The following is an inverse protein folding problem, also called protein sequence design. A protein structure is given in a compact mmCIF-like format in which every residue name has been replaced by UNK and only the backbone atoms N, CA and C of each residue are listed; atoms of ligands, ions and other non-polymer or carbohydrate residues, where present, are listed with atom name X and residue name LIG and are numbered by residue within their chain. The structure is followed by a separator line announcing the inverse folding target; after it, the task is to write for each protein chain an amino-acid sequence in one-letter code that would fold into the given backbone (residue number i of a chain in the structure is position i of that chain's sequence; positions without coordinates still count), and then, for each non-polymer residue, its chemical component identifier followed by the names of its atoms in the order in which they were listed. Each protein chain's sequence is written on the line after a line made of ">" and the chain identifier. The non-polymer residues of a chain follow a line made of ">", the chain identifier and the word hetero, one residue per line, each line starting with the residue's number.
data_IF_385174388500
#
_entry.id   IF_385174388500
#
_cell.length_a   1.000
_cell.length_b   1.000
_cell.length_c   1.000
_cell.angle_alpha   90.00
_cell.angle_beta   90.00
_cell.angle_gamma   90.00
#
_symmetry.space_group_name_H-M   'P 1'
#
loop_
_entity.id
_entity.type
_entity.pdbx_description
1 polymer ?
#
# COMPACT_ATOMS: atom_id res chain seq x y z
N UNK A 1 -6.03 -1.11 30.64
CA UNK A 1 -5.74 -0.75 29.03
C UNK A 1 -4.45 -1.72 28.91
N UNK A 2 -4.86 -2.17 27.47
CA UNK A 2 -3.75 -3.27 26.75
C UNK A 2 -3.69 -2.42 25.33
N UNK A 3 -1.92 -2.55 24.96
CA UNK A 3 -1.59 -2.01 24.13
C UNK A 3 -1.52 -3.26 23.14
N UNK A 4 -1.38 -2.69 21.61
CA UNK A 4 -0.40 -3.68 20.65
C UNK A 4 0.35 -2.79 19.63
N UNK A 5 1.25 -3.50 18.86
CA UNK A 5 1.92 -2.18 18.50
C UNK A 5 2.28 -3.31 17.05
N UNK A 6 2.33 -2.99 15.73
CA UNK A 6 2.11 -3.64 14.79
C UNK A 6 3.01 -2.74 13.77
N UNK A 7 3.28 -3.34 13.36
CA UNK A 7 4.13 -2.80 11.67
C UNK A 7 3.46 -2.50 10.45
N UNK A 8 2.94 -1.69 9.94
CA UNK A 8 2.04 -1.60 8.98
C UNK A 8 2.92 -1.30 7.79
N UNK A 9 3.04 -2.51 6.93
CA UNK A 9 4.16 -2.82 5.88
C UNK A 9 3.48 -2.29 4.52
N UNK A 10 4.18 -1.37 3.94
CA UNK A 10 3.88 -0.80 2.45
C UNK A 10 3.76 -1.87 1.65
N UNK A 11 3.25 -1.19 0.08
CA UNK A 11 2.79 -2.82 -1.00
C UNK A 11 3.62 -2.03 -2.21
N UNK A 12 4.39 -2.46 -2.72
CA UNK A 12 4.17 -2.30 -4.33
C UNK A 12 3.45 -2.90 -5.70
N UNK A 13 3.23 -2.30 -6.30
CA UNK A 13 2.68 -3.01 -7.87
C UNK A 13 3.76 -3.73 -8.94
N UNK A 14 4.14 -5.17 -8.31
CA UNK A 14 5.07 -5.70 -9.83
C UNK A 14 4.39 -5.51 -10.91
N UNK A 15 3.07 -6.09 -11.56
CA UNK A 15 1.95 -5.36 -12.39
C UNK A 15 1.28 -4.98 -12.10
N UNK A 16 0.79 -3.96 -12.82
CA UNK A 16 -0.83 -3.54 -12.81
C UNK A 16 -1.49 -3.07 -14.07
N UNK A 17 -2.37 -3.45 -14.40
CA UNK A 17 -2.98 -3.81 -15.44
C UNK A 17 -4.45 -3.38 -15.44
N UNK A 18 -5.08 -2.37 -16.48
CA UNK A 18 -6.74 -1.95 -16.19
C UNK A 18 -7.20 -2.74 -17.79
N UNK A 19 -8.12 -2.91 -16.95
CA UNK A 19 -9.40 -3.49 -17.98
C UNK A 19 -10.45 -2.38 -18.40
N UNK A 20 -11.18 -2.84 -19.32
CA UNK A 20 -12.50 -1.51 -19.68
C UNK A 20 -13.30 -1.39 -18.02
N UNK A 21 -14.01 -0.12 -18.54
CA UNK A 21 -14.76 0.30 -17.45
C UNK A 21 -15.85 -0.25 -17.32
N UNK A 22 -16.77 -1.12 -16.24
CA UNK A 22 -17.37 -1.77 -15.92
C UNK A 22 -18.83 -0.70 -15.74
N UNK A 23 -19.93 -1.49 -15.73
CA UNK A 23 -21.39 -0.43 -15.59
C UNK A 23 -21.22 0.28 -14.14
N UNK A 24 -20.63 -0.24 -13.05
CA UNK A 24 -20.71 0.26 -11.72
C UNK A 24 -19.79 1.49 -11.75
N UNK A 25 -19.20 1.89 -12.95
CA UNK A 25 -18.12 2.93 -12.98
C UNK A 25 -16.57 2.72 -12.23
N UNK A 26 -16.43 1.43 -11.96
CA UNK A 26 -15.01 1.16 -11.90
C UNK A 26 -14.50 0.08 -13.15
N UNK A 27 -12.97 0.14 -12.63
CA UNK A 27 -12.53 -0.75 -14.05
C UNK A 27 -12.11 -1.95 -13.44
N UNK A 28 -11.93 -2.85 -14.03
CA UNK A 28 -11.44 -4.66 -13.27
C UNK A 28 -10.12 -4.25 -13.17
N UNK A 29 -9.54 -5.03 -12.74
CA UNK A 29 -7.87 -4.96 -12.72
C UNK A 29 -7.02 -6.21 -12.83
N UNK A 30 -6.07 -6.28 -13.21
CA UNK A 30 -5.32 -7.26 -12.71
C UNK A 30 -3.78 -7.09 -12.23
N UNK A 31 -3.15 -7.02 -10.89
CA UNK A 31 -2.31 -6.72 -10.13
C UNK A 31 -1.33 -8.07 -9.29
N UNK A 32 0.30 -7.97 -10.21
CA UNK A 32 0.75 -8.80 -8.83
C UNK A 32 1.53 -7.92 -8.25
N UNK A 33 0.77 -7.65 -6.38
CA UNK A 33 1.12 -6.70 -5.76
C UNK A 33 2.42 -7.44 -4.70
N UNK A 34 3.03 -6.55 -4.13
CA UNK A 34 4.31 -7.45 -3.24
C UNK A 34 4.11 -6.13 -1.52
N UNK A 35 4.46 -7.21 -0.67
CA UNK A 35 4.83 -6.66 0.56
C UNK A 35 6.16 -5.77 0.20
N UNK A 36 6.96 -4.56 0.91
CA UNK A 36 8.12 -4.36 1.14
C UNK A 36 8.28 -4.08 2.49
N UNK A 37 9.86 -4.02 2.91
CA UNK A 37 10.37 -3.57 4.42
C UNK A 37 10.05 -2.09 5.18
N UNK A 38 9.49 -0.84 4.05
CA UNK A 38 8.93 -0.19 4.47
C UNK A 38 7.90 -0.30 5.36
N UNK A 39 7.71 0.59 6.09
CA UNK A 39 6.52 0.43 7.26
C UNK A 39 6.33 1.48 8.05
N UNK A 40 4.70 1.95 8.50
CA UNK A 40 4.71 2.77 9.36
C UNK A 40 4.55 2.08 10.95
N UNK A 41 4.21 2.62 11.98
CA UNK A 41 4.34 2.01 13.08
C UNK A 41 3.09 2.69 13.86
N UNK A 42 2.53 1.44 14.02
CA UNK A 42 0.80 1.22 14.36
C UNK A 42 0.79 0.99 16.02
N UNK A 43 0.50 2.17 17.09
CA UNK A 43 0.49 1.71 18.69
C UNK A 43 -1.08 1.50 18.15
N UNK A 44 -2.21 0.98 19.44
CA UNK A 44 -3.58 0.46 19.37
C UNK A 44 -3.28 0.74 21.14
N UNK A 45 -3.97 1.52 21.64
CA UNK A 45 -4.23 1.04 22.86
C UNK A 45 -5.83 1.40 23.35
N UNK A 46 -6.16 0.47 23.87
CA UNK A 46 -8.00 0.09 23.92
C UNK A 46 -7.89 -0.01 26.22
N UNK A 47 -9.21 0.83 26.07
CA UNK A 47 -9.51 0.69 27.09
C UNK A 47 -11.02 0.81 27.42
N UNK A 48 -11.55 -0.84 28.12
CA UNK A 48 -12.71 -1.39 28.52
C UNK A 48 -13.34 -1.38 29.70
N UNK A 49 -12.74 -0.13 30.49
CA UNK A 49 -12.83 -0.51 31.81
C UNK A 49 -13.20 1.26 32.02
N UNK A 50 -12.85 2.25 30.77
CA UNK A 50 -13.96 3.93 30.84
C UNK A 50 -15.00 4.18 31.04
N UNK A 51 -15.19 4.52 31.72
CA UNK A 51 -17.07 5.33 32.48
C UNK A 51 -16.98 6.54 32.54
N UNK A 52 -15.83 7.51 32.10
CA UNK A 52 -16.49 9.07 31.95
C UNK A 52 -16.87 9.29 30.64
N UNK A 53 -16.91 10.57 30.49
CA UNK A 53 -17.75 11.67 29.44
C UNK A 53 -16.91 11.15 27.88
N UNK A 54 -15.73 10.61 27.98
CA UNK A 54 -15.12 10.11 26.71
C UNK A 54 -15.43 8.65 26.78
N UNK A 55 -15.96 7.56 27.30
CA UNK A 55 -16.49 5.95 27.36
C UNK A 55 -16.45 6.49 25.86
N UNK A 56 -16.03 5.19 25.12
CA UNK A 56 -16.28 4.94 23.44
C UNK A 56 -15.43 6.07 22.65
N UNK A 57 -14.83 6.70 23.15
CA UNK A 57 -13.44 8.03 21.84
C UNK A 57 -13.04 7.24 21.35
N UNK A 58 -12.88 7.42 19.98
CA UNK A 58 -11.59 7.08 19.49
C UNK A 58 -10.73 8.09 18.56
N UNK A 59 -9.66 8.05 18.98
CA UNK A 59 -8.47 9.08 18.76
C UNK A 59 -7.33 8.38 18.12
N UNK A 60 -6.97 9.63 16.73
CA UNK A 60 -6.02 8.80 15.90
C UNK A 60 -4.90 10.15 16.21
N UNK A 61 -3.43 9.69 16.07
CA UNK A 61 -2.51 10.75 16.56
C UNK A 61 -1.37 10.65 15.48
N UNK A 62 -0.90 11.19 14.56
CA UNK A 62 -0.32 11.00 13.25
C UNK A 62 0.70 11.57 13.55
N UNK A 63 2.38 11.45 13.68
CA UNK A 63 3.42 12.12 13.50
C UNK A 63 3.66 12.75 13.06
N UNK A 64 2.94 12.76 11.60
CA UNK A 64 2.66 13.74 10.67
C UNK A 64 1.22 14.02 10.45
N UNK A 65 0.95 15.32 10.34
CA UNK A 65 -0.87 15.39 9.26
C UNK A 65 -0.94 14.62 7.74
N UNK A 66 -1.91 14.05 7.83
CA UNK A 66 -2.30 13.49 6.35
C UNK A 66 -3.37 14.11 5.96
N UNK A 67 -4.57 13.72 6.82
CA UNK A 67 -5.90 13.90 6.73
C UNK A 67 -6.51 14.52 7.77
N UNK A 68 -8.38 14.95 7.57
CA UNK A 68 -8.91 15.13 8.93
C UNK A 68 -8.91 13.86 9.68
N UNK A 69 -8.95 13.79 10.97
CA UNK A 69 -9.11 12.41 11.59
C UNK A 69 -10.45 11.21 12.00
N UNK A 70 -11.47 11.84 11.28
CA UNK A 70 -12.53 11.42 10.82
C UNK A 70 -12.38 10.47 9.62
N UNK A 71 -11.64 11.29 8.56
CA UNK A 71 -11.38 10.68 7.36
C UNK A 71 -10.46 9.90 7.16
N UNK A 72 -9.44 9.42 8.34
CA UNK A 72 -8.49 8.59 8.11
C UNK A 72 -9.11 7.43 8.10
N UNK A 73 -8.32 6.39 7.51
CA UNK A 73 -8.84 5.16 7.20
C UNK A 73 -8.23 4.24 8.55
N UNK A 74 -7.33 4.57 9.42
CA UNK A 74 -7.50 4.36 11.09
C UNK A 74 -8.57 4.23 11.72
N UNK A 75 -8.71 5.78 11.83
CA UNK A 75 -10.15 6.25 12.77
C UNK A 75 -11.46 5.02 11.87
N UNK A 76 -11.67 4.94 10.56
CA UNK A 76 -12.57 4.25 10.31
C UNK A 76 -12.96 2.67 10.41
N UNK A 77 -11.44 2.36 10.36
CA UNK A 77 -11.35 0.89 11.14
C UNK A 77 -11.70 0.51 12.38
N UNK A 78 -11.02 1.65 13.15
CA UNK A 78 -11.72 1.34 14.82
C UNK A 78 -13.24 1.76 14.60
N UNK A 79 -13.79 2.74 13.60
CA UNK A 79 -14.98 3.00 14.31
C UNK A 79 -15.68 1.54 13.73
N UNK A 80 -15.74 1.06 12.97
CA UNK A 80 -16.26 -0.10 12.56
C UNK A 80 -16.25 -1.44 13.14
N UNK A 81 -14.88 -1.40 13.80
CA UNK A 81 -14.61 -2.54 14.59
C UNK A 81 -15.55 -2.33 15.94
N UNK A 82 -15.74 -1.11 16.37
CA UNK A 82 -15.65 -0.75 17.53
C UNK A 82 -17.46 -0.97 17.81
N UNK A 83 -18.12 -0.73 16.44
CA UNK A 83 -19.46 -0.86 16.56
C UNK A 83 -19.62 -2.32 16.25
N UNK A 84 -19.15 -3.46 15.23
CA UNK A 84 -19.32 -4.65 15.70
C UNK A 84 -19.12 -5.11 17.11
N UNK A 85 -18.07 -4.84 17.52
CA UNK A 85 -18.05 -4.90 19.13
C UNK A 85 -19.01 -4.78 19.85
N UNK A 86 -19.42 -3.55 20.11
CA UNK A 86 -21.12 -3.18 21.10
C UNK A 86 -21.96 -4.12 20.42
N UNK A 87 -22.17 -4.27 19.13
CA UNK A 87 -23.29 -4.93 18.61
C UNK A 87 -23.20 -6.21 19.35
N UNK A 88 -22.10 -7.24 18.93
CA UNK A 88 -22.07 -8.00 20.12
C UNK A 88 -21.52 -8.77 21.64
N UNK A 89 -21.04 -8.08 21.96
CA UNK A 89 -20.84 -7.41 23.48
C UNK A 89 -21.86 -6.76 24.28
N UNK A 90 -22.12 -5.55 24.03
CA UNK A 90 -22.97 -4.57 24.20
C UNK A 90 -22.22 -3.57 25.78
N UNK A 91 -20.91 -4.06 25.06
CA UNK A 91 -19.46 -3.03 25.78
C UNK A 91 -19.64 -2.38 24.83
N UNK A 92 -18.76 -0.85 25.62
CA UNK A 92 -18.24 -0.03 25.14
C UNK A 92 -16.59 0.11 25.19
N UNK A 93 -16.04 0.33 24.51
CA UNK A 93 -14.21 0.75 24.71
C UNK A 93 -13.85 1.63 23.73
N UNK A 94 -12.70 2.28 24.71
CA UNK A 94 -12.48 3.77 23.84
C UNK A 94 -10.61 3.05 22.90
N UNK A 95 -10.71 4.15 22.44
CA UNK A 95 -9.18 3.69 21.01
C UNK A 95 -8.80 5.05 21.42
N UNK A 96 -7.22 4.49 21.30
CA UNK A 96 -5.95 5.35 20.86
C UNK A 96 -5.27 4.67 20.51
N UNK A 97 -5.04 5.35 19.05
CA UNK A 97 -4.04 4.52 18.08
C UNK A 97 -3.47 6.11 17.40
N UNK A 98 -2.16 5.46 17.65
CA UNK A 98 -0.82 5.88 17.96
C UNK A 98 -0.16 5.90 16.36
N UNK A 99 0.63 6.44 15.14
CA UNK A 99 0.69 6.52 14.17
C UNK A 99 2.03 7.18 13.56
N UNK A 100 3.33 6.41 13.53
CA UNK A 100 4.28 6.94 13.06
C UNK A 100 4.59 6.67 11.78
N UNK A 101 4.32 7.93 11.01
CA UNK A 101 4.43 7.60 9.34
C UNK A 101 5.53 8.01 8.74
N UNK A 102 5.79 6.52 8.08
CA UNK A 102 7.07 6.93 7.30
C UNK A 102 6.80 6.33 5.99
N UNK A 103 5.57 5.86 5.41
CA UNK A 103 5.20 6.02 4.25
C UNK A 103 4.86 6.77 3.78
N UNK A 104 5.43 7.09 2.65
CA UNK A 104 4.98 8.67 1.91
C UNK A 104 2.84 8.67 1.16
N UNK A 105 1.92 9.28 1.62
CA UNK A 105 0.70 9.37 1.86
C UNK A 105 0.77 9.72 0.19
N UNK A 106 -0.50 9.65 -0.51
CA UNK A 106 -0.85 9.61 -1.68
C UNK A 106 0.05 9.37 -2.74
N UNK A 107 1.37 8.03 -2.11
CA UNK A 107 1.89 7.95 -3.27
C UNK A 107 1.86 6.16 -3.85
N UNK A 108 0.99 5.83 -4.20
CA UNK A 108 0.57 4.52 -4.47
C UNK A 108 1.39 3.24 -3.62
N UNK A 109 1.65 3.60 -2.77
CA UNK A 109 2.74 2.72 -1.47
C UNK A 109 1.31 1.76 -0.98
N UNK A 110 0.35 2.34 -0.54
CA UNK A 110 -0.69 1.63 0.48
C UNK A 110 -0.93 1.90 1.84
N UNK A 111 -0.36 2.95 2.08
CA UNK A 111 0.17 3.51 3.68
C UNK A 111 -1.27 3.93 4.42
N UNK A 112 -1.94 4.20 4.14
CA UNK A 112 -3.69 4.01 4.77
C UNK A 112 -3.65 3.07 4.80
N UNK A 113 -3.80 2.33 3.60
CA UNK A 113 -4.61 1.00 3.88
C UNK A 113 -3.66 -0.09 4.40
N UNK A 114 -2.36 0.31 4.37
CA UNK A 114 -1.63 -0.53 5.87
C UNK A 114 -1.61 -0.28 7.25
N UNK A 115 -2.02 1.09 7.65
CA UNK A 115 -2.28 1.41 8.75
C UNK A 115 -3.77 0.72 9.05
N UNK A 116 -4.68 0.92 7.81
CA UNK A 116 -5.75 0.34 8.53
C UNK A 116 -6.08 -1.13 8.97
N UNK A 117 -5.42 -1.91 8.38
CA UNK A 117 -5.08 -3.30 8.15
C UNK A 117 -4.34 -3.50 9.71
N UNK A 118 -3.27 -2.63 9.89
CA UNK A 118 -3.08 -2.93 11.55
C UNK A 118 -3.70 -2.77 12.55
N UNK A 119 -4.51 -1.79 12.33
CA UNK A 119 -5.58 -0.74 13.44
C UNK A 119 -6.36 -2.34 13.31
N UNK A 120 -6.70 -2.88 12.56
CA UNK A 120 -8.00 -4.14 12.53
C UNK A 120 -7.19 -5.38 13.36
N UNK A 121 -6.21 -5.78 12.80
CA UNK A 121 -5.51 -6.85 13.42
C UNK A 121 -4.59 -6.37 15.35
N UNK A 122 -4.88 -5.48 15.07
CA UNK A 122 -4.47 -4.92 16.73
C UNK A 122 -5.84 -4.95 17.99
N UNK A 123 -6.78 -4.83 17.08
CA UNK A 123 -8.08 -4.55 18.00
C UNK A 123 -8.59 -6.11 17.82
N UNK A 124 -8.56 -6.83 16.68
CA UNK A 124 -8.54 -8.31 17.05
C UNK A 124 -8.11 -9.34 17.92
N UNK A 125 -6.85 -9.14 18.23
CA UNK A 125 -5.65 -9.00 19.23
C UNK A 125 -6.27 -8.79 20.40
N UNK A 126 -6.42 -7.66 21.06
CA UNK A 126 -6.67 -7.12 21.95
C UNK A 126 -8.01 -7.62 22.53
N UNK A 127 -9.48 -7.75 21.91
CA UNK A 127 -10.40 -7.33 22.18
C UNK A 127 -11.18 -8.89 21.38
N UNK A 128 -10.27 -9.86 20.76
CA UNK A 128 -10.43 -11.00 20.18
C UNK A 128 -12.27 -11.71 20.13
N UNK A 129 -13.19 -10.70 19.73
CA UNK A 129 -14.39 -10.94 19.55
C UNK A 129 -14.99 -10.63 17.99
N UNK A 130 -13.93 -10.25 17.88
CA UNK A 130 -14.27 -10.67 15.84
C UNK A 130 -14.12 -11.42 15.40
N UNK A 131 -14.48 -12.49 14.53
CA UNK A 131 -13.99 -13.41 13.54
C UNK A 131 -13.27 -12.98 12.17
N UNK A 132 -12.27 -13.54 11.76
CA UNK A 132 -11.15 -13.17 10.59
C UNK A 132 -12.32 -12.86 9.80
N UNK A 133 -13.55 -13.64 9.28
CA UNK A 133 -14.22 -13.23 8.06
C UNK A 133 -14.71 -11.75 8.18
N UNK A 134 -15.01 -11.62 9.56
CA UNK A 134 -15.83 -10.10 10.14
C UNK A 134 -14.85 -8.94 9.65
N UNK A 135 -13.53 -9.42 9.92
CA UNK A 135 -12.37 -8.42 9.80
C UNK A 135 -12.38 -8.11 8.08
N UNK A 136 -12.23 -9.60 7.78
CA UNK A 136 -12.59 -8.67 5.77
C UNK A 136 -13.03 -8.69 5.06
N UNK A 137 -14.66 -8.56 5.77
CA UNK A 137 -15.89 -7.82 5.31
C UNK A 137 -15.59 -6.21 5.66
N UNK A 138 -15.50 -6.09 7.26
CA UNK A 138 -14.56 -4.55 7.07
C UNK A 138 -13.48 -4.30 6.47
N UNK A 139 -12.64 -4.98 5.99
CA UNK A 139 -11.40 -4.70 5.23
C UNK A 139 -12.21 -4.11 3.27
N UNK A 140 -12.71 -4.92 3.64
CA UNK A 140 -12.93 -5.17 1.96
C UNK A 140 -13.83 -3.57 2.08
N UNK A 141 -14.65 -3.30 2.81
CA UNK A 141 -15.85 -2.76 2.36
C UNK A 141 -14.83 -0.96 2.88
N UNK A 142 -13.77 -1.31 3.74
CA UNK A 142 -12.68 0.32 4.02
C UNK A 142 -12.19 0.92 2.68
N UNK A 143 -11.42 0.00 1.66
CA UNK A 143 -10.72 0.60 0.86
C UNK A 143 -9.85 -1.24 0.00
N UNK A 144 -9.83 -1.54 -1.44
CA UNK A 144 -9.25 -2.44 -2.21
C UNK A 144 -8.32 -3.01 -1.56
N UNK A 145 -7.13 -1.91 -1.61
CA UNK A 145 -5.84 -2.56 -0.74
C UNK A 145 -5.55 -2.90 0.59
N UNK A 146 -6.71 -2.92 1.31
CA UNK A 146 -6.91 -3.01 2.78
C UNK A 146 -7.03 -4.52 3.01
N UNK A 147 -7.79 -5.51 1.79
CA UNK A 147 -7.67 -7.20 2.33
C UNK A 147 -6.01 -7.36 2.10
N UNK A 148 -5.64 -7.18 1.01
CA UNK A 148 -4.10 -7.55 0.89
C UNK A 148 -3.30 -7.54 1.79
N UNK A 149 -3.68 -5.78 2.63
CA UNK A 149 -2.74 -5.56 3.82
C UNK A 149 -2.85 -6.15 5.19
N UNK A 150 -3.85 -7.08 5.55
CA UNK A 150 -4.21 -7.92 6.15
C UNK A 150 -3.48 -9.55 5.95
N UNK A 151 -3.41 -9.73 5.01
CA UNK A 151 -2.95 -11.29 4.57
C UNK A 151 -1.74 -11.61 5.25
N UNK A 152 -1.80 -12.67 5.43
CA UNK A 152 -0.31 -12.61 6.10
C UNK A 152 1.07 -13.31 5.26
N UNK A 153 0.62 -13.41 4.05
CA UNK A 153 1.58 -13.59 2.80
C UNK A 153 1.98 -12.19 2.28
N UNK A 154 3.02 -11.92 1.48
CA UNK A 154 3.72 -10.97 0.88
C UNK A 154 3.56 -10.83 -0.09
N UNK A 155 2.86 -11.98 -1.07
CA UNK A 155 2.65 -11.76 -2.57
C UNK A 155 1.37 -12.21 -2.83
N UNK A 156 0.54 -11.62 -3.74
CA UNK A 156 -0.73 -11.98 -4.31
C UNK A 156 -1.09 -11.28 -5.98
N UNK A 157 -1.85 -12.22 -6.51
CA UNK A 157 -2.25 -12.00 -7.50
C UNK A 157 -3.75 -11.18 -6.79
N UNK A 158 -4.00 -9.64 -7.29
CA UNK A 158 -4.91 -8.87 -7.14
C UNK A 158 -5.79 -9.06 -8.31
N UNK A 159 -7.10 -8.99 -8.68
CA UNK A 159 -8.45 -9.09 -9.42
C UNK A 159 -9.30 -8.54 -9.46
N UNK A 160 -10.34 -8.28 -10.11
CA UNK A 160 -11.17 -7.68 -9.87
C UNK A 160 -11.04 -6.41 -9.63
N UNK A 161 -11.90 -5.37 -8.73
CA UNK A 161 -11.42 -4.02 -8.51
C UNK A 161 -10.32 -4.30 -7.15
N UNK A 162 -9.70 -5.20 -7.02
CA UNK A 162 -8.18 -5.65 -6.23
C UNK A 162 -8.56 -6.20 -5.26
N UNK A 163 -10.06 -6.68 -5.05
CA UNK A 163 -10.26 -7.41 -3.44
C UNK A 163 -10.37 -8.58 -3.69
N UNK A 164 -9.95 -9.39 -4.99
CA UNK A 164 -10.16 -11.36 -5.39
C UNK A 164 -8.60 -11.25 -5.08
N UNK A 165 -7.97 -11.69 -4.49
CA UNK A 165 -7.09 -11.96 -3.88
C UNK A 165 -6.30 -13.39 -4.14
N UNK A 166 -5.50 -13.83 -5.05
CA UNK A 166 -4.69 -15.11 -5.15
C UNK A 166 -3.34 -14.93 -4.56
N UNK A 167 -2.95 -15.82 -3.28
CA UNK A 167 -1.12 -16.06 -3.30
C UNK A 167 -0.75 -16.52 -4.13
N UNK A 168 0.22 -15.78 -4.04
CA UNK A 168 1.37 -15.81 -5.02
C UNK A 168 3.01 -16.60 -4.22
N UNK A 169 4.25 -16.75 -4.74
CA UNK A 169 5.70 -17.18 -4.18
C UNK A 169 5.92 -15.73 -4.02
N UNK A 170 7.07 -15.45 -3.09
CA UNK A 170 7.66 -14.57 -2.83
C UNK A 170 8.45 -13.95 -4.22
N UNK A 171 9.42 -12.67 -3.96
CA UNK A 171 10.31 -12.59 -5.25
C UNK A 171 11.35 -13.30 -4.18
N UNK A 172 12.69 -13.82 -4.96
CA UNK A 172 14.02 -14.18 -4.34
C UNK A 172 14.08 -12.97 -3.55
N UNK A 173 14.86 -12.90 -2.88
CA UNK A 173 15.52 -11.72 -1.43
C UNK A 173 16.25 -10.95 -2.35
N UNK A 174 15.88 -9.83 -2.39
CA UNK A 174 16.39 -8.35 -3.06
C UNK A 174 16.10 -7.23 -2.13
N UNK A 175 16.55 -6.41 -2.77
CA UNK A 175 16.56 -4.70 -2.03
C UNK A 175 15.62 -3.65 -2.79
N UNK A 176 14.38 -2.93 -2.28
CA UNK A 176 13.95 -2.05 -2.82
C UNK A 176 13.58 -0.69 -2.43
N UNK A 177 14.76 0.29 -3.17
CA UNK A 177 14.67 1.71 -3.02
C UNK A 177 13.20 2.70 -3.78
N UNK A 178 12.45 3.20 -3.10
CA UNK A 178 11.55 4.26 -3.43
C UNK A 178 11.90 6.04 -3.45
N UNK A 179 11.66 6.11 -4.46
CA UNK A 179 11.33 7.34 -4.38
C UNK A 179 10.36 8.34 -5.08
N UNK A 180 9.73 9.53 -4.22
CA UNK A 180 8.38 9.94 -4.53
C UNK A 180 8.80 11.70 -4.17
N UNK A 181 7.97 11.86 -5.67
CA UNK A 181 8.17 13.55 -5.18
C UNK A 181 7.19 14.15 -4.55
N UNK A 182 7.36 15.33 -4.51
CA UNK A 182 6.12 15.93 -3.40
C UNK A 182 5.28 15.85 -4.15
N UNK A 183 5.17 16.19 -5.35
CA UNK A 183 3.50 16.46 -6.43
C UNK A 183 3.18 14.94 -6.11
N UNK A 184 1.71 15.16 -4.96
CA UNK A 184 0.82 13.89 -5.85
C UNK A 184 0.22 13.49 -6.77
N UNK A 185 -0.65 12.61 -6.95
CA UNK A 185 -1.61 12.30 -7.95
C UNK A 185 -3.01 11.53 -7.73
N UNK A 186 -4.08 12.55 -7.78
CA UNK A 186 -5.26 11.74 -7.26
C UNK A 186 -5.19 10.35 -8.53
N UNK A 187 -5.72 9.53 -7.62
CA UNK A 187 -5.98 8.21 -8.21
C UNK A 187 -7.41 8.31 -9.39
N UNK A 188 -8.33 8.87 -8.72
CA UNK A 188 -9.26 9.52 -9.41
C UNK A 188 -9.26 10.18 -10.80
N UNK A 189 -8.36 10.95 -10.83
CA UNK A 189 -7.81 11.89 -11.91
C UNK A 189 -6.87 10.83 -13.11
N UNK A 190 -6.48 10.07 -12.58
CA UNK A 190 -5.52 8.76 -13.45
C UNK A 190 -6.46 7.55 -13.81
N UNK A 191 -7.47 7.58 -13.26
CA UNK A 191 -8.15 6.36 -14.20
C UNK A 191 -9.16 7.32 -15.28
N UNK A 192 -9.75 8.82 -14.80
CA UNK A 192 -10.44 9.77 -16.51
C UNK A 192 -9.74 10.15 -17.24
N UNK A 193 -8.11 9.95 -16.35
CA UNK A 193 -6.82 10.66 -17.76
C UNK A 193 -6.32 8.58 -18.44
N UNK A 194 -7.11 7.79 -18.14
CA UNK A 194 -6.59 6.56 -18.89
C UNK A 194 -7.80 6.29 -19.73
N UNK A 195 -9.20 6.38 -19.46
CA UNK A 195 -10.09 6.60 -20.21
C UNK A 195 -9.71 7.19 -21.38
N UNK A 196 -9.73 8.35 -20.93
CA UNK A 196 -9.66 9.52 -21.97
C UNK A 196 -8.78 9.24 -23.28
N UNK A 197 -7.47 8.75 -22.83
CA UNK A 197 -6.37 8.36 -23.31
C UNK A 197 -6.29 7.24 -24.34
N UNK A 198 -7.03 6.22 -23.91
CA UNK A 198 -7.75 4.97 -24.88
C UNK A 198 -6.60 4.90 -25.72
N UNK A 199 -5.25 4.54 -25.59
CA UNK A 199 -4.06 4.26 -25.99
C UNK A 199 -3.11 3.53 -25.66
N UNK A 200 -3.68 3.27 -23.90
CA UNK A 200 -2.23 2.45 -23.56
C UNK A 200 -2.35 1.07 -24.08
N UNK A 201 -1.64 0.77 -24.75
CA UNK A 201 -1.23 -1.00 -25.26
C UNK A 201 -1.66 -1.90 -24.00
N UNK A 202 -2.52 -2.72 -24.17
CA UNK A 202 -2.40 -3.57 -22.63
C UNK A 202 -0.88 -4.91 -23.19
N UNK A 203 0.27 -4.02 -22.08
CA UNK A 203 1.57 -4.46 -22.04
C UNK A 203 0.52 -5.49 -20.88
N UNK A 204 0.45 -6.89 -21.33
CA UNK A 204 0.13 -7.61 -20.20
C UNK A 204 0.93 -8.26 -19.97
N UNK A 205 1.45 -8.43 -18.94
CA UNK A 205 2.74 -9.30 -17.88
C UNK A 205 2.30 -9.83 -17.19
N UNK A 206 1.50 -9.80 -16.35
CA UNK A 206 1.22 -10.48 -15.31
C UNK A 206 0.97 -11.70 -15.06
N UNK A 207 0.81 -12.60 -16.26
CA UNK A 207 1.31 -14.28 -16.27
C UNK A 207 2.16 -14.87 -16.63
N UNK A 208 2.86 -13.89 -17.27
CA UNK A 208 4.90 -14.24 -17.47
C UNK A 208 5.41 -13.75 -15.98
N UNK A 209 4.98 -13.01 -15.49
CA UNK A 209 5.75 -11.96 -14.10
C UNK A 209 5.26 -13.78 -13.29
N UNK A 210 4.18 -14.03 -13.14
CA UNK A 210 3.55 -15.17 -12.29
C UNK A 210 4.08 -16.38 -12.43
N UNK A 211 4.26 -16.53 -13.59
CA UNK A 211 5.54 -17.72 -14.11
C UNK A 211 6.89 -17.66 -13.31
N UNK A 212 7.53 -16.88 -13.66
CA UNK A 212 8.74 -16.13 -12.99
C UNK A 212 8.51 -16.58 -12.01
N UNK A 213 7.82 -16.26 -11.04
CA UNK A 213 7.90 -15.90 -9.54
C UNK A 213 7.41 -17.53 -8.94
N UNK A 214 7.09 -18.55 -10.09
CA UNK A 214 7.04 -20.20 -9.81
C UNK A 214 8.69 -20.26 -10.12
N UNK A 215 9.17 -19.71 -10.66
CA UNK A 215 10.36 -20.45 -11.20
C UNK A 215 11.65 -19.98 -10.50
N UNK A 216 11.53 -18.95 -9.67
CA UNK A 216 12.47 -17.83 -9.06
C UNK A 216 13.51 -17.39 -9.95
N UNK A 217 12.95 -17.14 -10.87
CA UNK A 217 13.55 -16.42 -11.98
C UNK A 217 13.85 -15.03 -11.84
N UNK A 218 14.78 -14.38 -11.24
CA UNK A 218 15.55 -12.85 -10.81
C UNK A 218 15.14 -11.88 -11.44
N UNK A 219 15.52 -12.49 -12.97
CA UNK A 219 15.65 -11.48 -13.85
C UNK A 219 14.47 -11.66 -15.15
N UNK A 220 14.05 -13.17 -15.13
CA UNK A 220 12.67 -12.81 -15.58
C UNK A 220 11.36 -11.97 -15.13
N UNK A 221 12.02 -12.01 -13.85
CA UNK A 221 10.65 -11.49 -12.45
C UNK A 221 10.78 -9.71 -13.07
N UNK A 222 12.22 -9.56 -13.04
CA UNK A 222 12.53 -7.63 -12.86
C UNK A 222 12.03 -7.37 -14.74
N UNK A 223 11.91 -8.43 -15.55
CA UNK A 223 11.81 -7.96 -16.90
C UNK A 223 10.14 -7.95 -17.56
N UNK A 224 9.77 -8.09 -16.31
CA UNK A 224 7.84 -8.43 -16.63
C UNK A 224 7.08 -7.37 -15.06
N UNK A 225 8.30 -6.27 -15.06
CA UNK A 225 7.43 -5.37 -14.09
C UNK A 225 6.75 -4.36 -15.07
N UNK A 226 5.75 -3.75 -14.62
CA UNK A 226 5.03 -2.80 -15.64
C UNK A 226 3.55 -2.17 -14.65
N UNK A 227 3.51 -1.13 -15.63
CA UNK A 227 2.60 -0.40 -15.17
C UNK A 227 1.88 0.42 -15.94
N UNK A 228 0.69 0.19 -16.32
CA UNK A 228 -0.14 0.88 -17.47
C UNK A 228 -0.49 2.46 -17.61
N UNK A 229 -0.45 2.74 -15.86
CA UNK A 229 -0.62 3.92 -16.20
C UNK A 229 0.48 5.10 -15.65
N UNK A 230 1.91 4.66 -15.52
CA UNK A 230 3.36 4.99 -15.89
C UNK A 230 3.43 5.99 -16.49
N UNK A 231 3.00 6.22 -17.99
CA UNK A 231 3.63 6.78 -19.55
C UNK A 231 2.02 8.25 -19.10
N UNK A 232 1.17 8.00 -18.58
CA UNK A 232 0.30 9.32 -18.18
C UNK A 232 0.46 9.66 -16.78
N UNK A 233 1.06 9.18 -15.72
CA UNK A 233 1.38 10.12 -14.73
C UNK A 233 3.05 10.57 -15.26
N UNK A 234 3.49 9.70 -15.63
CA UNK A 234 5.10 10.47 -16.33
C UNK A 234 4.98 11.91 -17.05
N UNK A 235 3.63 11.90 -17.84
CA UNK A 235 3.60 13.02 -18.47
C UNK A 235 3.25 14.17 -17.42
N UNK A 236 2.29 13.90 -16.62
CA UNK A 236 1.39 14.65 -15.45
C UNK A 236 2.53 15.17 -14.41
N UNK A 237 3.64 14.29 -14.31
CA UNK A 237 4.65 14.83 -13.16
C UNK A 237 6.06 13.92 -13.53
N UNK A 238 6.69 15.19 -14.20
CA UNK A 238 7.54 14.48 -15.10
C UNK A 238 8.84 14.47 -14.10
N UNK A 239 9.06 14.55 -12.86
CA UNK A 239 9.64 14.28 -11.72
C UNK A 239 9.39 12.67 -11.87
N UNK A 240 8.64 11.88 -11.88
CA UNK A 240 8.58 10.03 -11.83
C UNK A 240 9.73 10.14 -12.97
N UNK A 241 9.48 10.19 -13.63
CA UNK A 241 10.46 9.65 -15.22
C UNK A 241 11.77 9.85 -14.57
N UNK A 242 12.01 11.32 -13.88
CA UNK A 242 13.45 11.45 -13.77
C UNK A 242 13.85 10.28 -12.16
N UNK A 243 12.95 10.53 -11.41
CA UNK A 243 13.32 9.74 -10.82
C UNK A 243 13.52 7.65 -11.05
N UNK A 244 12.63 7.09 -12.27
CA UNK A 244 12.68 6.24 -12.57
C UNK A 244 14.23 6.41 -13.43
N UNK A 245 14.45 6.77 -14.17
CA UNK A 245 15.94 7.68 -15.09
C UNK A 245 16.99 7.07 -13.57
N UNK A 246 16.84 8.03 -12.81
CA UNK A 246 18.24 7.52 -11.44
C UNK A 246 18.23 6.26 -11.26
N UNK A 247 16.89 5.71 -10.77
CA UNK A 247 17.57 4.43 -10.43
C UNK A 247 17.80 3.01 -11.31
N UNK A 248 17.65 3.71 -12.24
CA UNK A 248 17.86 2.33 -13.76
C UNK A 248 19.39 2.76 -13.58
N UNK A 249 19.78 4.03 -14.01
CA UNK A 249 21.31 4.87 -13.95
C UNK A 249 21.92 3.81 -12.95
N UNK A 250 21.73 4.19 -11.43
CA UNK A 250 21.75 3.58 -10.23
C UNK A 250 22.02 1.76 -10.09
N UNK A 251 21.55 1.39 -11.27
CA UNK A 251 22.08 -0.49 -10.91
C UNK A 251 20.63 -1.17 -11.21
N UNK A 252 19.13 -0.58 -11.12
CA UNK A 252 18.54 -1.32 -10.76
C UNK A 252 17.76 -2.08 -11.97
N UNK A 253 17.53 -3.67 -11.60
CA UNK A 253 17.41 -4.29 -12.22
C UNK A 253 15.74 -4.30 -13.44
N UNK A 254 15.25 -3.27 -12.65
CA UNK A 254 14.05 -2.95 -12.96
C UNK A 254 13.43 -1.25 -12.29
N UNK A 255 13.03 -0.43 -12.58
CA UNK A 255 12.50 1.07 -11.93
C UNK A 255 10.92 0.81 -12.57
N UNK A 256 10.01 1.24 -11.23
CA UNK A 256 8.94 1.32 -12.08
C UNK A 256 8.05 2.53 -11.05
N UNK A 257 6.85 3.01 -11.63
CA UNK A 257 5.66 3.42 -10.48
C UNK A 257 4.93 2.65 -10.25
N UNK A 258 4.60 2.67 -8.59
CA UNK A 258 3.81 1.98 -7.88
C UNK A 258 2.15 2.17 -8.10
N UNK A 259 1.03 1.59 -8.63
CA UNK A 259 -0.16 1.72 -8.30
C UNK A 259 -0.90 3.47 -8.87
N UNK A 260 -1.18 3.95 -8.88
CA UNK A 260 -1.72 5.70 -9.59
C UNK A 260 -0.53 6.18 -8.86
N UNK A 261 0.71 5.74 -7.96
CA UNK A 261 1.64 6.62 -8.37
C UNK A 261 1.39 7.96 -7.05
N UNK A 262 2.45 9.00 -6.95
CA UNK A 262 4.02 9.20 -7.97
C UNK A 262 4.94 8.32 -7.31
N UNK A 263 4.90 7.32 -6.53
CA UNK A 263 5.89 6.89 -6.00
C UNK A 263 6.87 5.77 -7.13
N UNK A 264 7.98 5.73 -7.28
CA UNK A 264 8.67 5.21 -8.24
C UNK A 264 9.77 4.06 -7.12
N UNK A 265 9.68 3.06 -7.26
CA UNK A 265 10.03 2.05 -6.82
C UNK A 265 11.70 1.15 -7.73
N UNK A 266 12.69 1.03 -7.53
CA UNK A 266 13.51 0.51 -8.43
C UNK A 266 14.00 -0.44 -7.28
N UNK A 267 14.60 -2.33 -8.25
CA UNK A 267 14.66 -3.13 -7.41
C UNK A 267 16.50 -3.77 -8.13
N UNK A 268 16.70 -4.23 -6.80
CA UNK A 268 18.44 -4.61 -6.89
C UNK A 268 18.87 -5.21 -6.38
N UNK A 269 19.54 -6.53 -6.73
CA UNK A 269 19.92 -7.78 -5.91
C UNK A 269 21.43 -7.45 -4.73
N UNK A 270 21.77 -6.32 -4.98
CA UNK A 270 22.84 -6.00 -4.18
C UNK A 270 23.09 -4.99 -3.05
N UNK A 271 22.76 -4.83 -1.31
CA UNK A 271 22.45 -4.05 -0.65
C UNK A 271 23.32 -2.30 -0.84
N UNK A 272 24.61 -3.14 -1.36
CA UNK A 272 25.18 -1.95 -1.70
C UNK A 272 24.92 -0.50 -2.53
N UNK A 273 24.74 -1.01 -3.50
CA UNK A 273 23.92 -0.72 -4.79
C UNK A 273 22.71 -0.29 -4.73
N UNK A 274 21.37 -0.80 -3.86
CA UNK A 274 20.59 -0.37 -3.27
C UNK A 274 20.75 1.33 -2.59
N UNK A 275 21.95 1.02 -1.52
CA UNK A 275 21.92 2.16 -0.61
C UNK A 275 22.79 3.59 -1.66
N UNK A 276 23.50 3.28 -2.63
CA UNK A 276 24.18 3.82 -3.60
C UNK A 276 23.18 5.20 -4.30
N UNK A 277 22.07 3.82 -4.83
CA UNK A 277 20.64 4.11 -5.58
C UNK A 277 19.79 5.44 -4.11
N UNK A 278 19.64 4.73 -3.31
CA UNK A 278 19.10 5.85 -2.41
C UNK A 278 19.93 6.85 -2.17
N UNK A 279 21.24 7.45 -2.09
CA UNK A 279 22.12 8.14 -1.90
C UNK A 279 21.67 9.15 -3.12
N UNK A 280 21.82 8.92 -4.37
CA UNK A 280 21.78 9.18 -5.70
C UNK A 280 20.40 10.20 -5.77
N UNK A 281 19.47 9.50 -5.53
CA UNK A 281 17.94 9.63 -5.12
C UNK A 281 18.00 11.60 -4.71
N UNK A 282 18.90 11.22 -3.83
CA UNK A 282 19.00 12.88 -2.64
C UNK A 282 19.68 13.71 -3.41
N UNK A 283 20.39 13.96 -4.57
CA UNK A 283 20.97 14.79 -5.74
C UNK A 283 20.07 15.02 -6.32
N UNK A 284 19.17 14.73 -6.44
CA UNK A 284 18.15 15.04 -8.04
C UNK A 284 17.57 16.67 -7.50
N UNK A 285 17.58 17.46 -8.19
CA UNK A 285 16.50 18.94 -8.53
C UNK A 285 15.44 19.28 -7.28
N UNK A 286 15.32 18.42 -6.87
CA UNK A 286 13.66 18.46 -6.35
C UNK A 286 13.79 17.70 -5.39
N UNK A 287 12.96 18.02 -4.22
CA UNK A 287 12.82 16.91 -2.94
C UNK A 287 12.02 15.81 -3.64
N UNK A 288 12.55 14.97 -2.93
CA UNK A 288 12.33 13.33 -3.03
C UNK A 288 12.44 12.80 -1.51
N UNK A 289 11.08 12.56 -1.40
CA UNK A 289 11.11 11.36 0.05
C UNK A 289 11.68 10.13 -0.68
N UNK A 290 12.04 9.06 0.50
CA UNK A 290 13.30 8.35 -0.19
C UNK A 290 13.35 7.40 0.86
N UNK A 291 13.33 5.96 0.77
CA UNK A 291 13.83 4.56 2.14
C UNK A 291 14.21 3.73 1.19
N UNK A 292 14.92 2.75 1.64
CA UNK A 292 15.90 1.92 1.21
C UNK A 292 15.08 0.53 1.92
N UNK A 293 14.71 -0.62 1.74
CA UNK A 293 14.40 -1.99 2.53
C UNK A 293 14.78 -3.18 1.62
N UNK A 294 14.32 -4.55 2.54
CA UNK A 294 14.57 -5.66 1.81
C UNK A 294 12.86 -5.58 1.29
N UNK A 295 13.12 -6.80 0.01
CA UNK A 295 11.86 -7.24 -0.21
C UNK A 295 12.05 -8.81 0.43
#
# INVERSE_FOLDING_TARGET
>A
METCTINARAKINLTLEIFDRRKDGYHDMRSVMHKIGLCDIVKVTVDTERTDENAGEIRVICSKYVCAEKDNLAYKAADSFMALYYKKTGKIASCIIEIEKNIPDKAGLGGGSADCAAVLDALTKLLGVITEKEKEEIAAYLGSDVPFMLEKYDCALATGTGTTLQKLPMMPMCYCVTGTPDKGLSTRDIYDLFDEKKHVVPNVKANSLISALEQEDFGRICDNIVNQFEPICIHEVSEIGKIKKCLLKSGAYAAQMSGSGSAVFGIFADKEQAEAAYRALGTLPFDVRRSVCKI
#
